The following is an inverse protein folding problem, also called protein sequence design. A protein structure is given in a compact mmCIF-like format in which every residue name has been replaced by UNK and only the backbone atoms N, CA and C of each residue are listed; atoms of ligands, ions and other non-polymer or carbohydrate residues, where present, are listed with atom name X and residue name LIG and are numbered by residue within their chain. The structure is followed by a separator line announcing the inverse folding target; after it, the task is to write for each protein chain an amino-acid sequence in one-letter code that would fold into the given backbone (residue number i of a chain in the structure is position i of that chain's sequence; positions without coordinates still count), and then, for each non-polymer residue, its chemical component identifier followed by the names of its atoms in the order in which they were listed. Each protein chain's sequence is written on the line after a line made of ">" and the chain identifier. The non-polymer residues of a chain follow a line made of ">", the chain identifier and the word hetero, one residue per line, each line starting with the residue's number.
data_IF_823853447276
#
_entry.id   IF_823853447276
#
_cell.length_a   1.000
_cell.length_b   1.000
_cell.length_c   1.000
_cell.angle_alpha   90.00
_cell.angle_beta   90.00
_cell.angle_gamma   90.00
#
_symmetry.space_group_name_H-M   'P 1'
#
loop_
_entity.id
_entity.type
_entity.pdbx_description
1 polymer ?
#
# COMPACT_ATOMS: atom_id res chain seq x y z
N UNK A 1 1.08 15.71 -45.27
CA UNK A 1 -0.35 15.88 -45.55
C UNK A 1 -1.20 15.39 -44.41
N UNK A 2 -1.83 16.47 -43.96
CA UNK A 2 -2.87 16.06 -43.04
C UNK A 2 -3.05 14.39 -42.10
N UNK A 3 -3.51 14.45 -40.84
CA UNK A 3 -3.91 15.75 -39.77
C UNK A 3 -3.96 14.54 -38.61
N UNK A 4 -3.68 15.45 -37.61
CA UNK A 4 -4.02 15.44 -36.11
C UNK A 4 -4.99 15.96 -35.85
N UNK A 5 -5.54 14.67 -34.94
CA UNK A 5 -7.46 15.56 -34.32
C UNK A 5 -6.98 16.17 -32.94
N UNK A 6 -7.63 17.49 -32.90
CA UNK A 6 -7.49 18.01 -31.73
C UNK A 6 -8.78 16.75 -31.11
N UNK A 7 -8.67 17.23 -29.50
CA UNK A 7 -9.71 17.06 -28.88
C UNK A 7 -9.74 18.36 -27.75
N UNK A 8 -10.82 19.05 -27.87
CA UNK A 8 -10.76 20.05 -26.97
C UNK A 8 -10.97 20.06 -25.88
N UNK A 9 -9.82 20.65 -25.35
CA UNK A 9 -9.73 21.28 -23.68
C UNK A 9 -11.08 22.01 -23.32
N UNK A 10 -12.33 21.72 -22.48
CA UNK A 10 -12.94 22.57 -22.01
C UNK A 10 -12.48 23.46 -20.45
N UNK A 11 -12.34 24.29 -20.92
CA UNK A 11 -11.58 25.50 -19.53
C UNK A 11 -12.72 25.54 -18.86
N UNK A 12 -12.79 25.07 -17.68
CA UNK A 12 -13.20 26.05 -16.34
C UNK A 12 -12.36 26.41 -16.08
N UNK A 13 -12.17 27.71 -16.35
CA UNK A 13 -11.28 28.67 -15.57
C UNK A 13 -12.30 28.76 -14.53
N UNK A 14 -11.87 28.57 -13.20
CA UNK A 14 -11.53 29.62 -11.90
C UNK A 14 -10.37 29.23 -11.22
N UNK A 15 -9.43 30.32 -10.92
CA UNK A 15 -8.53 30.34 -9.44
C UNK A 15 -7.69 29.41 -9.40
N UNK A 16 -6.38 29.55 -10.87
CA UNK A 16 -4.82 29.34 -10.65
C UNK A 16 -3.90 29.96 -9.61
N UNK A 17 -4.63 30.09 -8.24
CA UNK A 17 -3.78 30.92 -7.33
C UNK A 17 -4.06 30.17 -6.23
N UNK A 18 -3.12 29.00 -6.02
CA UNK A 18 -3.25 28.57 -4.22
C UNK A 18 -2.61 27.47 -4.14
N UNK A 19 -1.92 26.60 -4.79
CA UNK A 19 -1.15 25.49 -4.73
C UNK A 19 0.12 25.53 -4.25
N UNK A 20 0.67 26.44 -3.90
CA UNK A 20 2.03 26.76 -3.31
C UNK A 20 1.90 27.28 -1.78
N UNK A 21 0.40 27.90 -1.87
CA UNK A 21 0.16 28.48 -0.21
C UNK A 21 -0.48 27.48 0.56
N UNK A 22 -1.29 26.19 -0.05
CA UNK A 22 -2.39 25.53 0.72
C UNK A 22 -1.50 24.22 1.41
N UNK A 23 -0.03 23.80 0.78
CA UNK A 23 0.92 23.29 2.50
C UNK A 23 1.16 24.47 3.05
N UNK A 24 0.50 24.91 3.86
CA UNK A 24 0.98 25.75 4.74
C UNK A 24 0.84 24.89 6.12
N UNK A 25 2.49 24.60 6.06
CA UNK A 25 2.80 24.16 7.83
C UNK A 25 2.12 23.12 8.35
N UNK A 26 2.05 22.22 7.71
CA UNK A 26 2.59 20.96 8.42
C UNK A 26 3.60 20.12 9.35
N UNK A 27 3.99 21.05 10.04
CA UNK A 27 5.35 21.25 10.58
C UNK A 27 4.62 20.84 12.19
N UNK A 28 3.64 19.84 12.66
CA UNK A 28 3.69 19.69 13.64
C UNK A 28 4.70 18.30 14.53
N UNK A 29 5.23 18.80 15.60
CA UNK A 29 6.19 18.14 15.99
C UNK A 29 5.56 16.42 16.78
N UNK A 30 6.02 15.80 17.16
CA UNK A 30 5.81 14.29 17.31
C UNK A 30 4.88 14.41 18.64
N UNK A 31 3.75 14.22 18.74
CA UNK A 31 3.28 14.18 19.69
C UNK A 31 3.16 13.16 21.27
N UNK A 32 3.27 13.87 22.29
CA UNK A 32 3.61 13.28 23.34
C UNK A 32 2.01 12.14 23.46
N UNK A 33 2.80 11.02 23.94
CA UNK A 33 1.86 9.95 24.10
C UNK A 33 1.10 9.87 25.92
N UNK A 34 -0.22 9.89 26.18
CA UNK A 34 -0.47 9.57 27.10
C UNK A 34 0.07 8.79 28.24
N UNK A 35 0.23 9.17 29.38
CA UNK A 35 1.22 8.76 30.72
C UNK A 35 1.09 7.18 30.38
N UNK A 36 -0.20 6.81 30.47
CA UNK A 36 -1.06 5.42 30.94
C UNK A 36 -1.58 4.95 29.77
N UNK A 37 -0.80 4.02 28.73
CA UNK A 37 -0.79 3.51 27.75
C UNK A 37 -1.65 2.06 28.14
N UNK A 38 -2.71 1.45 27.73
CA UNK A 38 -3.19 0.08 28.10
C UNK A 38 -2.10 -0.73 27.38
N UNK A 39 -1.93 -1.75 28.31
CA UNK A 39 -1.01 -2.97 28.23
C UNK A 39 -1.89 -3.66 26.80
N UNK A 40 -2.91 -3.84 26.82
CA UNK A 40 -3.34 -4.32 25.57
C UNK A 40 -2.62 -3.65 23.83
N UNK A 41 -3.15 -2.36 24.36
CA UNK A 41 -2.54 -1.57 23.11
C UNK A 41 -1.28 -1.76 22.30
N UNK A 42 -0.34 -1.84 23.43
CA UNK A 42 1.09 -2.35 23.61
C UNK A 42 1.37 -3.67 23.02
N UNK A 43 0.38 -4.63 23.66
CA UNK A 43 0.43 -6.11 23.09
C UNK A 43 0.43 -6.05 21.40
N UNK A 44 -0.77 -5.34 21.00
CA UNK A 44 -1.42 -4.93 19.69
C UNK A 44 -0.19 -4.79 18.90
N UNK A 45 0.30 -3.65 19.45
CA UNK A 45 1.93 -3.08 18.36
C UNK A 45 3.13 -3.91 18.53
N UNK A 46 3.23 -4.53 19.63
CA UNK A 46 4.14 -6.21 19.78
C UNK A 46 3.98 -6.85 18.38
N UNK A 47 2.62 -7.09 18.57
CA UNK A 47 2.23 -8.28 17.54
C UNK A 47 2.20 -7.92 16.09
N UNK A 48 2.15 -6.84 16.03
CA UNK A 48 2.07 -6.46 14.45
C UNK A 48 3.43 -5.75 13.93
N UNK A 49 4.55 -5.49 15.04
CA UNK A 49 6.09 -6.06 14.36
C UNK A 49 5.99 -7.76 14.10
N UNK A 50 5.27 -8.29 14.96
CA UNK A 50 6.00 -9.62 14.43
C UNK A 50 5.08 -10.42 12.99
N UNK A 51 3.41 -9.81 12.49
CA UNK A 51 3.12 -10.22 11.51
C UNK A 51 3.84 -9.70 10.28
N UNK A 52 4.14 -8.31 10.28
CA UNK A 52 5.03 -7.39 9.08
C UNK A 52 6.20 -8.07 8.91
N UNK A 53 7.15 -8.42 10.07
CA UNK A 53 8.09 -9.09 9.99
C UNK A 53 8.30 -10.38 9.07
N UNK A 54 7.05 -11.02 9.04
CA UNK A 54 6.28 -12.45 8.65
C UNK A 54 6.35 -12.04 7.47
N UNK A 55 5.22 -11.40 7.06
CA UNK A 55 5.17 -10.86 5.83
C UNK A 55 5.94 -10.88 4.95
N UNK A 56 7.02 -9.53 5.47
CA UNK A 56 7.91 -9.27 4.81
C UNK A 56 9.09 -10.44 4.83
N UNK A 57 9.24 -11.99 4.95
CA UNK A 57 9.41 -13.29 4.80
C UNK A 57 9.67 -14.01 3.97
N UNK A 58 7.88 -13.81 3.38
CA UNK A 58 6.79 -14.46 2.54
C UNK A 58 7.86 -14.42 1.50
N UNK A 59 8.33 -13.30 0.39
CA UNK A 59 8.08 -13.08 -0.70
C UNK A 59 9.73 -13.04 -1.05
N UNK A 60 10.46 -13.23 -2.37
CA UNK A 60 11.72 -12.73 -2.31
C UNK A 60 11.67 -11.14 -2.61
N UNK A 61 12.83 -9.98 -2.85
CA UNK A 61 12.93 -8.95 -3.46
C UNK A 61 12.53 -8.39 -4.07
N UNK A 62 12.71 -9.31 -5.31
CA UNK A 62 11.98 -9.16 -6.70
C UNK A 62 10.40 -8.91 -7.06
N UNK A 63 10.11 -10.10 -6.32
CA UNK A 63 8.41 -10.09 -5.86
C UNK A 63 7.82 -8.69 -5.54
N UNK A 64 8.48 -8.89 -4.30
CA UNK A 64 8.49 -7.91 -3.02
C UNK A 64 8.16 -6.34 -3.80
N UNK A 65 9.33 -6.01 -4.56
CA UNK A 65 9.29 -4.88 -5.57
C UNK A 65 8.14 -4.68 -6.05
N UNK A 66 7.22 -5.78 -7.30
CA UNK A 66 6.37 -6.00 -8.24
C UNK A 66 5.24 -5.58 -7.05
N UNK A 67 5.12 -6.53 -6.15
CA UNK A 67 4.15 -6.01 -4.90
C UNK A 67 4.27 -4.54 -4.18
N UNK A 68 4.88 -4.12 -4.24
CA UNK A 68 5.00 -2.43 -3.86
C UNK A 68 4.37 -1.53 -4.60
N UNK A 69 4.77 -2.26 -6.09
CA UNK A 69 4.48 -1.04 -7.25
C UNK A 69 3.06 -0.65 -7.37
N UNK A 70 2.31 -2.33 -7.40
CA UNK A 70 0.87 -2.17 -7.28
C UNK A 70 0.24 -1.53 -6.13
N UNK A 71 0.62 -1.46 -5.39
CA UNK A 71 0.06 -1.17 -3.95
C UNK A 71 0.56 0.35 -3.89
N UNK A 72 1.70 0.69 -4.49
CA UNK A 72 1.35 2.62 -4.14
C UNK A 72 0.55 2.92 -5.74
N UNK A 73 0.17 1.85 -7.00
CA UNK A 73 -0.41 2.34 -7.92
C UNK A 73 -1.86 2.45 -7.25
N UNK A 74 -2.10 1.65 -6.62
CA UNK A 74 -3.92 1.54 -6.09
C UNK A 74 -3.56 2.46 -5.17
N UNK A 75 -3.03 3.27 -4.58
CA UNK A 75 -2.86 4.29 -3.00
C UNK A 75 -3.73 5.13 -3.51
N UNK A 76 -3.18 5.53 -5.13
CA UNK A 76 -4.53 6.84 -5.42
C UNK A 76 -5.84 6.71 -5.10
N UNK A 77 -6.23 5.65 -5.91
CA UNK A 77 -7.98 4.89 -6.30
C UNK A 77 -8.26 4.85 -4.31
N UNK A 78 -7.88 4.19 -3.40
CA UNK A 78 -8.15 4.17 -2.05
C UNK A 78 -8.28 5.64 -1.69
N UNK A 79 -7.05 6.90 -2.05
CA UNK A 79 -7.23 8.06 -1.37
C UNK A 79 -8.15 8.93 -1.84
N UNK A 80 -8.63 8.37 -3.24
CA UNK A 80 -10.00 9.19 -3.71
C UNK A 80 -11.32 9.02 -2.81
N UNK A 81 -11.17 7.40 -2.61
CA UNK A 81 -12.60 6.61 -2.15
C UNK A 81 -12.50 7.32 -0.28
N UNK A 82 -11.32 7.55 0.26
CA UNK A 82 -11.29 8.05 1.79
C UNK A 82 -11.64 9.60 1.79
N UNK A 83 -11.00 10.39 0.92
CA UNK A 83 -10.68 11.95 1.05
C UNK A 83 -12.32 12.40 -0.08
N UNK A 84 -12.83 11.72 -0.97
CA UNK A 84 -13.45 12.22 -2.24
C UNK A 84 -12.96 13.30 -3.16
N UNK A 85 -12.00 13.28 -3.23
CA UNK A 85 -11.14 14.04 -4.22
C UNK A 85 -9.90 13.38 -4.32
N UNK A 86 -9.33 14.08 -5.84
CA UNK A 86 -7.86 13.55 -6.70
C UNK A 86 -6.86 14.25 -5.74
N UNK A 87 -5.56 14.13 -5.59
CA UNK A 87 -4.69 14.66 -4.69
C UNK A 87 -3.38 14.73 -6.26
N UNK A 88 -2.87 15.87 -6.23
CA UNK A 88 -1.92 15.72 -7.21
C UNK A 88 -0.54 15.35 -6.96
N UNK A 89 0.33 14.68 -7.83
CA UNK A 89 1.87 14.36 -7.64
C UNK A 89 2.18 14.76 -6.74
N UNK A 90 3.09 16.19 -6.93
CA UNK A 90 3.74 17.33 -6.67
C UNK A 90 3.41 16.84 -5.21
N UNK A 91 1.76 17.00 -4.83
CA UNK A 91 1.47 16.80 -3.04
C UNK A 91 2.26 15.78 -2.35
N UNK A 92 2.53 14.80 -2.84
CA UNK A 92 2.72 13.63 -2.06
C UNK A 92 4.85 14.40 -2.27
N UNK A 93 5.11 14.63 -3.27
CA UNK A 93 6.82 15.12 -3.28
C UNK A 93 7.26 15.64 -2.27
N UNK A 94 6.38 17.17 -2.38
CA UNK A 94 6.64 17.77 -1.13
C UNK A 94 6.70 17.34 0.84
N UNK A 95 5.60 16.27 0.61
CA UNK A 95 4.96 15.29 1.53
C UNK A 95 6.88 14.87 2.23
N UNK A 96 6.93 13.87 1.11
CA UNK A 96 8.14 12.93 1.12
C UNK A 96 9.38 13.76 2.05
N UNK A 97 9.52 15.02 1.22
CA UNK A 97 10.95 16.08 1.59
C UNK A 97 10.70 16.61 2.81
N UNK A 98 9.61 17.01 3.52
CA UNK A 98 8.80 17.28 5.03
C UNK A 98 8.99 16.34 5.92
N UNK A 99 8.33 15.09 5.79
CA UNK A 99 8.98 14.16 6.54
C UNK A 99 10.31 14.10 6.52
N UNK A 100 11.01 13.43 5.56
CA UNK A 100 12.37 13.57 5.61
C UNK A 100 13.35 14.80 6.40
N UNK A 101 12.78 15.73 6.71
CA UNK A 101 13.35 16.68 7.33
C UNK A 101 12.45 16.81 9.25
N UNK A 102 12.10 15.92 9.11
CA UNK A 102 10.80 15.61 10.52
C UNK A 102 11.58 14.32 11.28
N UNK A 103 12.45 13.39 10.06
CA UNK A 103 13.26 12.30 10.92
C UNK A 103 13.69 12.44 11.56
N UNK A 104 13.22 12.64 13.30
CA UNK A 104 13.77 11.85 14.50
C UNK A 104 12.18 11.51 15.09
N UNK A 105 12.21 10.45 14.58
CA UNK A 105 11.05 9.73 15.71
C UNK A 105 12.29 8.96 16.70
N UNK A 106 12.45 10.32 17.31
CA UNK A 106 13.73 10.23 18.27
C UNK A 106 13.44 10.63 19.82
N UNK A 107 12.98 9.80 20.87
CA UNK A 107 13.29 9.74 22.22
C UNK A 107 13.08 7.99 22.48
N UNK A 108 12.13 7.94 22.38
CA UNK A 108 11.71 6.53 22.35
C UNK A 108 12.71 5.17 21.83
N UNK A 109 13.20 4.59 22.66
CA UNK A 109 14.06 2.97 22.47
C UNK A 109 13.25 2.22 21.68
N UNK A 110 11.79 2.50 22.79
CA UNK A 110 10.99 1.24 22.51
C UNK A 110 10.51 1.52 21.04
N UNK A 111 10.04 -0.15 20.89
CA UNK A 111 9.75 0.10 19.06
C UNK A 111 7.79 -0.13 19.54
N UNK A 112 7.53 -0.68 19.96
CA UNK A 112 5.80 -0.23 20.40
C UNK A 112 5.47 1.00 20.54
N UNK A 113 6.27 1.82 20.89
CA UNK A 113 5.40 3.14 21.33
C UNK A 113 6.36 4.32 19.95
N UNK A 114 7.29 3.83 19.55
CA UNK A 114 7.38 4.10 18.04
C UNK A 114 5.84 4.15 17.26
N UNK A 115 5.72 2.89 17.09
CA UNK A 115 4.58 2.68 16.31
C UNK A 115 3.35 3.54 16.76
N UNK A 116 3.20 3.66 18.33
CA UNK A 116 2.23 4.61 18.73
C UNK A 116 2.05 6.11 18.15
N UNK A 117 3.41 6.62 18.65
CA UNK A 117 3.94 8.04 18.18
C UNK A 117 3.13 7.92 16.49
N UNK A 118 3.80 7.26 15.61
CA UNK A 118 2.82 7.27 14.26
C UNK A 118 1.62 7.69 14.22
N UNK A 119 1.36 6.57 14.60
CA UNK A 119 -0.38 6.72 14.84
C UNK A 119 -0.88 8.23 15.38
N UNK A 120 -0.34 8.33 16.49
CA UNK A 120 -0.82 9.47 17.10
C UNK A 120 -0.52 11.16 16.14
N UNK A 121 0.67 10.98 16.18
CA UNK A 121 1.22 11.58 14.76
C UNK A 121 -0.40 12.27 13.58
N UNK A 122 -0.50 11.02 13.08
CA UNK A 122 -1.53 10.95 12.39
C UNK A 122 -3.05 11.78 12.64
N UNK A 123 -3.43 11.43 13.55
CA UNK A 123 -4.54 12.00 14.65
C UNK A 123 -4.29 13.73 14.62
N UNK A 124 -3.53 13.85 15.17
CA UNK A 124 -2.70 15.40 15.61
C UNK A 124 -2.44 16.66 14.12
N UNK A 125 -2.22 15.90 13.65
CA UNK A 125 -1.76 16.19 11.79
C UNK A 125 -3.49 17.07 11.72
N UNK A 126 -4.20 15.42 11.66
CA UNK A 126 -5.78 15.99 10.94
C UNK A 126 -6.62 16.69 11.80
N UNK A 127 -6.27 16.60 13.20
CA UNK A 127 -7.35 17.68 14.20
C UNK A 127 -6.55 19.27 14.07
N UNK A 128 -5.23 19.37 13.71
CA UNK A 128 -4.61 20.76 13.24
C UNK A 128 -5.14 21.51 11.80
N UNK A 129 -5.33 20.74 10.91
CA UNK A 129 -5.87 20.68 9.86
C UNK A 129 -6.93 20.63 9.24
N UNK A 130 -8.03 20.83 8.57
CA UNK A 130 -9.01 20.76 7.76
C UNK A 130 -8.52 19.31 6.62
N UNK A 131 -9.49 18.53 6.80
CA UNK A 131 -10.11 17.57 5.41
C UNK A 131 -9.56 17.77 4.30
N UNK A 132 -10.19 18.97 3.83
CA UNK A 132 -10.42 19.29 2.13
C UNK A 132 -9.25 19.54 0.92
N UNK A 133 -8.44 19.32 1.61
CA UNK A 133 -6.97 19.86 1.14
C UNK A 133 -5.78 19.64 0.94
N UNK A 134 -6.04 17.96 0.78
CA UNK A 134 -4.60 16.73 0.26
C UNK A 134 -4.32 16.52 1.35
N UNK A 135 -4.48 17.02 2.53
CA UNK A 135 -3.77 17.15 4.25
C UNK A 135 -3.78 15.58 4.87
N UNK A 136 -4.95 15.07 4.45
CA UNK A 136 -5.29 13.67 4.63
C UNK A 136 -4.53 13.02 4.28
N UNK A 137 -4.01 13.08 2.89
CA UNK A 137 -3.13 11.87 2.58
C UNK A 137 -1.72 11.91 2.48
N UNK A 138 -1.41 13.48 3.07
CA UNK A 138 -0.04 13.54 2.99
C UNK A 138 0.22 13.17 4.90
N UNK A 139 -0.57 13.51 5.33
CA UNK A 139 -0.91 12.38 6.95
C UNK A 139 -0.56 11.12 6.82
N UNK A 140 -1.54 10.06 5.65
CA UNK A 140 -0.96 8.82 5.90
C UNK A 140 0.03 8.74 4.88
N UNK A 141 0.91 9.07 4.27
CA UNK A 141 2.24 9.47 3.68
C UNK A 141 3.04 9.31 5.01
N UNK A 142 3.13 10.44 5.47
CA UNK A 142 3.81 10.32 7.08
C UNK A 142 4.12 9.08 7.93
N UNK A 143 2.48 8.88 8.26
CA UNK A 143 2.74 6.95 8.86
C UNK A 143 3.27 6.17 7.99
N UNK A 144 3.51 6.18 7.07
CA UNK A 144 4.30 5.48 5.78
C UNK A 144 5.11 5.63 6.26
N UNK A 145 5.95 6.39 6.16
CA UNK A 145 6.86 6.89 6.52
C UNK A 145 7.61 6.57 7.27
N UNK A 146 7.28 7.00 8.39
CA UNK A 146 7.02 6.41 10.11
C UNK A 146 7.55 5.22 10.05
N UNK A 147 6.41 4.35 9.88
CA UNK A 147 6.62 2.53 9.66
C UNK A 147 7.40 2.24 8.85
N UNK A 148 8.26 2.99 7.55
CA UNK A 148 9.00 1.91 6.54
C UNK A 148 10.55 2.48 7.82
N UNK A 149 10.74 3.43 8.18
CA UNK A 149 11.71 3.82 9.06
C UNK A 149 12.35 2.81 10.40
N UNK A 150 10.79 2.15 10.83
CA UNK A 150 11.15 1.44 11.71
C UNK A 150 11.09 -0.15 11.64
N UNK A 151 10.92 -0.44 9.93
CA UNK A 151 11.23 -1.68 9.66
C UNK A 151 9.84 -2.47 9.71
N UNK A 152 8.68 -1.68 9.60
CA UNK A 152 7.30 -2.21 9.35
C UNK A 152 6.62 -2.67 7.81
N UNK A 153 7.93 -2.65 6.82
CA UNK A 153 7.22 -2.79 5.13
C UNK A 153 6.07 -1.99 4.43
N UNK A 154 5.68 -0.95 5.18
CA UNK A 154 4.21 -0.82 4.41
C UNK A 154 4.12 -0.59 2.85
N UNK A 155 5.64 -1.06 2.03
CA UNK A 155 5.29 -1.49 0.62
C UNK A 155 4.62 -2.79 0.61
N UNK A 156 4.31 -3.42 1.70
CA UNK A 156 4.28 -4.81 0.86
C UNK A 156 2.29 -4.93 1.91
N UNK A 157 2.06 -3.88 2.49
CA UNK A 157 0.50 -4.04 2.70
C UNK A 157 0.15 -2.50 2.82
N UNK A 158 -1.15 -2.36 2.71
CA UNK A 158 -1.42 -0.71 2.13
C UNK A 158 -2.53 0.08 3.36
N UNK A 159 -1.82 0.37 4.28
CA UNK A 159 -2.76 1.21 5.02
C UNK A 159 -4.32 1.72 4.51
N UNK A 160 -3.86 2.51 3.46
CA UNK A 160 -5.27 2.97 2.51
C UNK A 160 -6.16 2.34 2.03
N UNK A 161 -6.00 1.39 1.67
CA UNK A 161 -6.74 0.01 0.88
C UNK A 161 -7.62 -0.05 2.77
N UNK A 162 -6.64 -0.35 3.66
CA UNK A 162 -7.42 -0.84 4.98
C UNK A 162 -8.62 0.73 5.79
N UNK A 163 -8.33 1.78 5.17
CA UNK A 163 -9.29 3.09 5.58
C UNK A 163 -10.35 2.80 4.80
N UNK A 164 -9.87 2.65 3.61
CA UNK A 164 -11.19 2.99 2.28
C UNK A 164 -11.95 2.12 2.71
N UNK A 165 -12.01 0.81 3.08
CA UNK A 165 -13.12 -0.12 3.23
C UNK A 165 -13.29 -0.10 5.38
N UNK A 166 -13.49 1.04 5.78
CA UNK A 166 -13.73 1.23 6.89
C UNK A 166 -13.72 2.79 7.03
N UNK A 167 -13.83 3.23 5.98
CA UNK A 167 -14.23 5.35 5.70
C UNK A 167 -14.91 5.90 6.75
N UNK A 168 -16.17 5.37 7.22
CA UNK A 168 -17.33 5.62 7.75
C UNK A 168 -16.31 5.61 9.41
N UNK A 169 -15.90 4.85 9.95
CA UNK A 169 -15.17 4.31 11.04
C UNK A 169 -14.01 5.24 11.43
N UNK A 170 -13.93 5.26 10.50
CA UNK A 170 -12.27 6.11 10.24
C UNK A 170 -12.71 7.55 10.23
N UNK A 171 -13.44 8.11 9.73
CA UNK A 171 -14.24 9.54 9.83
C UNK A 171 -14.97 9.67 11.39
N UNK A 172 -15.71 8.75 11.86
CA UNK A 172 -15.92 9.27 13.33
C UNK A 172 -15.22 8.17 14.52
N UNK A 173 -13.92 7.99 13.92
CA UNK A 173 -12.95 8.05 15.10
C UNK A 173 -12.05 9.11 15.17
N UNK A 174 -12.03 10.52 14.39
CA UNK A 174 -11.72 11.79 14.00
C UNK A 174 -12.43 12.51 14.50
N UNK A 175 -14.05 11.85 15.18
CA UNK A 175 -14.84 12.84 15.51
C UNK A 175 -15.29 13.97 14.77
N UNK A 176 -15.27 13.45 13.07
CA UNK A 176 -15.53 14.41 12.53
C UNK A 176 -17.14 13.72 11.67
N UNK A 177 -18.12 12.89 12.40
CA UNK A 177 -19.52 12.72 12.08
C UNK A 177 -20.10 14.43 12.05
N UNK A 178 -20.55 15.07 11.36
CA UNK A 178 -21.01 16.35 11.23
C UNK A 178 -22.35 16.89 12.48
N UNK A 179 -22.31 16.72 13.64
CA UNK A 179 -23.12 16.73 14.71
C UNK A 179 -22.42 18.18 15.32
N UNK A 180 -23.40 19.13 15.50
CA UNK A 180 -23.54 20.51 15.89
C UNK A 180 -21.64 20.44 17.11
N UNK A 181 -21.12 21.74 16.28
CA UNK A 181 -19.88 21.82 17.96
C UNK A 181 -20.36 23.04 18.92
N UNK A 182 -21.43 22.51 19.58
CA UNK A 182 -21.85 22.69 20.97
C UNK A 182 -21.85 21.44 21.68
N UNK A 183 -20.82 21.52 22.54
CA UNK A 183 -20.34 21.54 23.95
C UNK A 183 -19.16 20.69 23.64
N UNK A 184 -17.93 21.80 23.85
CA UNK A 184 -16.98 21.52 24.56
C UNK A 184 -16.55 22.70 25.24
N UNK A 185 -16.74 22.73 26.69
CA UNK A 185 -16.33 23.78 27.90
C UNK A 185 -16.52 22.69 28.63
N UNK A 186 -16.20 21.56 28.92
CA UNK A 186 -15.96 20.35 30.00
C UNK A 186 -14.88 19.50 29.82
N UNK A 187 -14.41 19.20 28.72
CA UNK A 187 -13.61 18.16 28.25
C UNK A 187 -12.50 18.21 28.69
N UNK A 188 -11.58 17.57 30.00
CA UNK A 188 -10.71 17.66 30.69
C UNK A 188 -9.22 17.11 29.96
N UNK A 189 -7.85 16.85 29.93
CA UNK A 189 -7.07 16.43 29.44
C UNK A 189 -7.70 14.81 29.21
N UNK A 190 -8.34 14.13 30.31
CA UNK A 190 -8.83 12.67 30.32
C UNK A 190 -9.59 12.01 29.09
N UNK A 191 -10.36 13.17 28.78
CA UNK A 191 -11.00 13.06 27.32
C UNK A 191 -10.59 13.13 26.27
N UNK A 192 -10.08 14.16 26.47
CA UNK A 192 -8.69 13.49 25.13
C UNK A 192 -7.97 13.05 25.15
N UNK A 193 -6.84 12.33 25.97
CA UNK A 193 -6.36 10.73 25.93
C UNK A 193 -7.03 9.59 25.44
N UNK A 194 -8.57 9.67 26.05
CA UNK A 194 -8.93 8.51 25.33
C UNK A 194 -9.60 8.46 24.04
N UNK A 195 -9.86 9.64 23.82
CA UNK A 195 -10.01 9.92 22.38
C UNK A 195 -9.17 9.43 21.16
N UNK A 196 -7.47 10.03 21.98
CA UNK A 196 -6.36 9.53 21.21
C UNK A 196 -6.64 8.25 21.20
N UNK A 197 -6.66 7.67 22.14
CA UNK A 197 -6.26 6.17 22.80
C UNK A 197 -7.04 4.80 21.66
N UNK A 198 -8.61 5.87 21.83
CA UNK A 198 -9.64 5.04 21.17
C UNK A 198 -8.65 5.15 19.10
N UNK A 199 -8.59 5.96 19.31
CA UNK A 199 -8.38 6.20 17.45
C UNK A 199 -6.81 5.58 17.17
N UNK A 200 -6.00 5.00 18.19
CA UNK A 200 -4.70 4.24 18.22
C UNK A 200 -5.13 2.95 17.95
N UNK A 201 -6.18 2.63 18.57
CA UNK A 201 -7.15 1.32 18.75
C UNK A 201 -7.60 0.83 17.06
N UNK A 202 -8.39 2.07 16.72
CA UNK A 202 -9.14 1.65 15.56
C UNK A 202 -7.84 1.51 14.60
N UNK A 203 -6.82 2.56 14.23
CA UNK A 203 -5.48 2.39 13.01
C UNK A 203 -4.85 1.13 13.55
N UNK A 204 -4.44 0.51 14.65
CA UNK A 204 -3.53 -1.01 14.63
C UNK A 204 -5.21 -2.32 13.92
N UNK A 205 -6.00 -2.12 14.28
CA UNK A 205 -7.04 -3.04 14.15
C UNK A 205 -6.96 -2.63 12.15
N UNK A 206 -7.29 -1.68 11.38
CA UNK A 206 -6.89 -1.70 10.47
C UNK A 206 -5.40 -1.89 9.90
N UNK A 207 -4.52 -1.83 10.19
CA UNK A 207 -2.99 -2.11 10.10
C UNK A 207 -3.40 -3.81 10.58
N UNK A 208 -3.56 -4.25 11.29
CA UNK A 208 -3.46 -5.83 11.57
C UNK A 208 -4.29 -6.64 10.34
N UNK A 209 -5.38 -5.98 10.03
CA UNK A 209 -6.28 -6.92 9.15
C UNK A 209 -5.69 -6.84 7.66
N UNK A 210 -5.15 -5.38 7.19
CA UNK A 210 -4.38 -5.39 5.93
C UNK A 210 -3.13 -6.47 6.14
N UNK A 211 -2.46 -6.45 7.04
CA UNK A 211 -1.31 -7.79 7.02
C UNK A 211 -1.80 -8.91 7.07
N UNK A 212 -3.01 -8.85 8.04
CA UNK A 212 -3.45 -10.51 7.92
C UNK A 212 -3.63 -10.98 6.51
N UNK A 213 -4.16 -9.79 6.00
CA UNK A 213 -4.84 -10.28 4.22
C UNK A 213 -3.52 -10.17 3.27
N UNK A 214 -3.10 -9.93 3.50
CA UNK A 214 -1.98 -9.81 2.19
C UNK A 214 -0.73 -10.99 2.72
N UNK A 215 -0.84 -11.35 4.18
CA UNK A 215 -0.16 -12.69 4.34
C UNK A 215 -0.87 -13.77 4.49
N UNK A 216 -2.37 -13.77 4.38
CA UNK A 216 -3.19 -15.02 3.71
C UNK A 216 -3.02 -15.17 2.12
N UNK A 217 -3.07 -14.20 1.59
CA UNK A 217 -3.26 -14.17 0.07
C UNK A 217 -1.91 -14.57 -0.86
N UNK A 218 -0.80 -14.58 0.26
CA UNK A 218 0.86 -14.38 -0.45
C UNK A 218 1.29 -15.50 0.39
N UNK A 219 0.41 -16.29 1.15
CA UNK A 219 1.30 -17.77 1.69
C UNK A 219 1.26 -18.89 0.58
N UNK A 220 2.09 -19.70 0.40
CA UNK A 220 2.47 -20.68 -0.59
C UNK A 220 1.53 -21.20 -1.18
N UNK A 221 0.50 -21.79 -0.21
CA UNK A 221 -1.11 -22.63 -0.50
C UNK A 221 -1.59 -21.47 -1.84
N UNK A 222 -1.83 -20.46 -1.41
CA UNK A 222 -3.00 -19.52 -2.00
C UNK A 222 -2.36 -18.99 -2.88
N UNK A 223 -1.11 -18.81 -3.24
CA UNK A 223 -0.54 -18.57 -4.53
C UNK A 223 -0.60 -19.68 -5.48
N UNK A 224 -0.17 -20.56 -4.74
CA UNK A 224 -0.20 -21.99 -5.62
C UNK A 224 -1.60 -22.31 -6.29
N UNK A 225 -2.60 -22.05 -5.43
CA UNK A 225 -4.23 -22.44 -6.11
C UNK A 225 -4.37 -21.30 -6.69
N UNK A 226 -4.27 -19.55 -6.39
CA UNK A 226 -4.46 -19.14 -7.53
C UNK A 226 -4.07 -18.91 -8.89
N UNK A 227 -2.59 -19.06 -8.72
CA UNK A 227 -1.64 -18.81 -10.06
C UNK A 227 -1.93 -20.14 -11.03
N UNK A 228 -2.42 -21.50 -10.11
CA UNK A 228 -2.88 -22.67 -10.94
C UNK A 228 -4.56 -22.45 -11.83
N UNK A 229 -5.03 -22.04 -10.97
CA UNK A 229 -6.65 -21.56 -11.24
C UNK A 229 -6.47 -20.25 -12.51
N UNK A 230 -5.42 -19.39 -12.14
CA UNK A 230 -5.42 -18.28 -13.27
C UNK A 230 -5.00 -18.74 -14.39
N UNK A 231 -3.47 -19.71 -14.52
CA UNK A 231 -3.29 -20.77 -15.94
C UNK A 231 -3.93 -21.27 -16.60
N UNK A 232 -5.61 -21.93 -15.35
CA UNK A 232 -6.70 -22.79 -15.87
C UNK A 232 -7.73 -21.68 -17.09
N UNK A 233 -8.05 -20.88 -16.11
CA UNK A 233 -9.05 -20.04 -16.71
C UNK A 233 -9.04 -18.58 -17.86
N UNK A 234 -7.57 -18.02 -17.49
CA UNK A 234 -7.69 -16.36 -17.88
C UNK A 234 -7.53 -16.64 -19.11
N UNK A 235 -8.59 -15.80 -20.02
CA UNK A 235 -8.56 -16.05 -21.40
C UNK A 235 -7.16 -15.20 -21.89
N UNK A 236 -6.33 -14.19 -21.15
CA UNK A 236 -5.44 -13.58 -21.80
C UNK A 236 -4.48 -14.67 -21.82
N UNK A 237 -4.30 -15.80 -20.88
CA UNK A 237 -3.25 -16.88 -21.02
C UNK A 237 -4.08 -17.72 -22.13
N UNK A 238 -4.91 -18.22 -22.49
CA UNK A 238 -5.54 -19.07 -23.59
C UNK A 238 -4.74 -18.46 -24.76
N UNK A 239 -5.92 -17.32 -24.58
CA UNK A 239 -5.64 -16.10 -26.03
C UNK A 239 -4.38 -16.41 -26.92
N UNK A 240 -2.72 -15.94 -25.56
CA UNK A 240 -1.46 -15.84 -26.04
C UNK A 240 -0.92 -17.35 -26.19
N UNK A 241 -1.67 -18.43 -25.91
CA UNK A 241 -1.09 -19.57 -26.04
C UNK A 241 -1.05 -20.15 -25.21
N UNK A 242 -0.56 -19.84 -23.87
CA UNK A 242 0.38 -20.40 -22.68
C UNK A 242 -0.45 -21.43 -22.06
N UNK A 243 0.24 -22.76 -22.13
CA UNK A 243 0.13 -23.62 -21.99
C UNK A 243 -0.23 -23.67 -20.35
N UNK A 244 -1.13 -24.13 -19.66
CA UNK A 244 -1.67 -24.38 -17.96
C UNK A 244 -0.79 -25.07 -17.01
N UNK A 245 -0.06 -26.37 -17.62
CA UNK A 245 0.99 -26.83 -17.47
C UNK A 245 2.13 -26.13 -16.95
N UNK A 246 2.56 -24.81 -17.53
CA UNK A 246 3.67 -24.13 -17.03
C UNK A 246 3.66 -23.34 -15.89
N UNK A 247 2.14 -23.49 -15.44
CA UNK A 247 2.14 -23.17 -14.27
C UNK A 247 2.63 -22.98 -12.68
N UNK A 248 3.56 -24.50 -12.71
CA UNK A 248 4.30 -24.72 -11.43
C UNK A 248 5.55 -24.03 -12.10
N UNK A 249 6.07 -23.90 -12.96
CA UNK A 249 7.49 -22.87 -13.19
C UNK A 249 6.93 -21.42 -13.14
N UNK A 250 5.88 -20.96 -13.45
CA UNK A 250 5.78 -19.86 -12.61
C UNK A 250 5.67 -19.47 -11.31
N UNK A 251 4.93 -20.61 -10.74
CA UNK A 251 5.10 -20.13 -9.24
C UNK A 251 6.21 -20.46 -8.41
N UNK A 252 6.95 -21.28 -9.09
CA UNK A 252 9.04 -21.15 -8.46
C UNK A 252 9.54 -19.77 -8.91
N UNK A 253 9.19 -19.35 -10.44
CA UNK A 253 9.58 -17.79 -10.57
C UNK A 253 9.28 -16.93 -9.22
N UNK A 254 7.75 -17.22 -9.08
CA UNK A 254 6.60 -15.88 -8.33
C UNK A 254 7.63 -16.04 -6.54
N UNK A 255 7.86 -17.10 -6.50
CA UNK A 255 8.41 -17.36 -4.57
C UNK A 255 10.08 -17.20 -4.66
N UNK A 256 10.72 -17.25 -5.63
CA UNK A 256 11.80 -16.52 -6.29
C UNK A 256 12.51 -15.66 -6.43
N UNK A 257 11.48 -15.23 -7.11
CA UNK A 257 11.69 -13.59 -7.48
C UNK A 257 12.28 -13.31 -8.86
N UNK A 258 13.57 -14.40 -8.56
CA UNK A 258 14.23 -14.33 -10.02
C UNK A 258 14.57 -15.60 -10.25
N UNK A 259 14.95 -16.14 -11.51
CA UNK A 259 15.37 -17.34 -11.75
C UNK A 259 16.40 -17.63 -13.48
N UNK A 260 17.59 -18.38 -13.15
CA UNK A 260 18.35 -18.55 -14.44
C UNK A 260 16.92 -18.93 -15.55
N UNK A 261 17.10 -19.23 -16.73
CA UNK A 261 16.31 -19.07 -18.06
C UNK A 261 16.44 -20.49 -18.14
N UNK A 262 17.30 -21.23 -18.09
CA UNK A 262 17.94 -22.59 -17.88
C UNK A 262 17.03 -23.20 -17.23
N UNK A 263 16.91 -22.54 -15.50
CA UNK A 263 16.21 -23.57 -14.71
C UNK A 263 14.19 -23.02 -14.39
N UNK A 264 14.20 -22.06 -14.90
CA UNK A 264 12.73 -22.02 -15.76
C UNK A 264 12.57 -23.05 -16.49
N UNK A 265 13.59 -23.05 -17.63
CA UNK A 265 12.60 -24.05 -18.63
C UNK A 265 12.51 -25.24 -18.14
N UNK A 266 13.50 -26.09 -16.89
CA UNK A 266 13.38 -27.11 -16.83
C UNK A 266 12.11 -27.25 -16.22
N UNK A 267 11.98 -26.60 -15.38
CA UNK A 267 10.28 -26.43 -14.13
C UNK A 267 9.10 -26.45 -15.38
N UNK A 268 9.61 -26.24 -16.90
CA UNK A 268 8.40 -25.83 -17.48
C UNK A 268 7.67 -27.68 -18.06
N UNK A 269 8.73 -28.57 -17.67
CA UNK A 269 8.67 -30.00 -18.20
C UNK A 269 8.69 -30.10 -19.69
N UNK A 270 9.15 -29.18 -20.71
CA UNK A 270 8.89 -29.05 -21.66
C UNK A 270 10.45 -29.43 -22.54
N UNK A 271 10.22 -29.99 -23.95
CA UNK A 271 11.53 -29.72 -24.88
C UNK A 271 11.68 -28.14 -25.05
N UNK A 272 13.41 -28.21 -25.28
CA UNK A 272 13.83 -26.65 -25.09
C UNK A 272 13.23 -25.62 -25.82
N UNK A 273 13.06 -26.28 -27.36
CA UNK A 273 12.64 -24.87 -28.20
C UNK A 273 10.94 -24.65 -27.70
N UNK A 274 10.23 -25.17 -27.33
CA UNK A 274 8.48 -25.50 -27.04
C UNK A 274 8.83 -24.30 -25.17
N UNK A 275 9.65 -24.89 -24.54
CA UNK A 275 10.03 -23.79 -23.30
C UNK A 275 10.07 -22.48 -23.44
N UNK A 276 11.24 -22.82 -24.95
CA UNK A 276 11.42 -20.79 -24.79
C UNK A 276 10.81 -20.14 -25.81
N UNK A 277 9.14 -21.02 -26.38
CA UNK A 277 8.41 -20.22 -27.19
C UNK A 277 7.62 -19.69 -25.91
N UNK A 278 7.27 -20.25 -24.85
CA UNK A 278 6.30 -20.21 -23.92
C UNK A 278 6.87 -18.93 -23.38
N UNK A 279 8.07 -18.90 -22.85
CA UNK A 279 9.27 -17.83 -21.87
C UNK A 279 8.71 -16.79 -22.84
N UNK A 280 8.89 -16.84 -24.08
CA UNK A 280 8.91 -15.78 -25.46
C UNK A 280 7.10 -15.17 -24.70
N UNK A 281 6.02 -16.06 -24.95
CA UNK A 281 4.89 -15.84 -24.51
C UNK A 281 4.88 -15.00 -23.39
N UNK A 282 5.28 -15.90 -22.53
CA UNK A 282 5.13 -15.15 -20.89
C UNK A 282 5.72 -13.39 -21.12
N UNK A 283 6.82 -13.40 -21.62
CA UNK A 283 7.32 -12.08 -21.61
C UNK A 283 6.55 -11.31 -22.22
N UNK A 284 6.05 -11.50 -23.77
CA UNK A 284 5.56 -10.78 -24.65
C UNK A 284 3.62 -10.06 -23.72
N UNK A 285 2.96 -11.13 -22.69
CA UNK A 285 1.71 -10.40 -21.96
C UNK A 285 2.53 -9.60 -20.88
N UNK A 286 3.54 -9.67 -20.45
CA UNK A 286 4.04 -9.12 -19.32
C UNK A 286 3.75 -9.96 -17.91
N UNK A 287 4.22 -10.83 -18.21
CA UNK A 287 3.84 -11.82 -16.80
C UNK A 287 5.91 -12.28 -16.21
N UNK A 288 6.83 -12.00 -17.24
CA UNK A 288 8.41 -12.07 -16.81
C UNK A 288 8.75 -11.14 -17.61
N UNK A 289 9.67 -11.29 -17.05
CA UNK A 289 10.88 -10.04 -17.42
C UNK A 289 12.21 -10.81 -17.67
N UNK A 290 13.02 -10.42 -18.63
CA UNK A 290 14.52 -10.35 -18.91
C UNK A 290 15.06 -8.90 -18.68
N UNK A 291 15.48 -8.98 -18.18
CA UNK A 291 16.49 -7.73 -17.64
C UNK A 291 17.40 -7.42 -18.64
N UNK A 292 17.90 -6.11 -19.02
CA UNK A 292 19.36 -6.22 -20.07
C UNK A 292 19.59 -6.19 -19.54
N UNK A 293 20.18 -5.80 -18.47
CA UNK A 293 21.74 -5.98 -17.80
C UNK A 293 21.94 -7.59 -17.57
N UNK A 294 21.18 -8.77 -17.57
CA UNK A 294 21.52 -9.90 -17.59
C UNK A 294 20.01 -10.68 -18.23
N UNK A 295 20.40 -11.15 -19.42
CA UNK A 295 19.48 -11.90 -20.46
C UNK A 295 19.37 -13.17 -19.83
N UNK A 296 20.21 -14.15 -19.41
CA UNK A 296 20.31 -15.41 -18.87
C UNK A 296 19.06 -15.78 -17.83
N UNK A 297 18.74 -14.48 -16.58
CA UNK A 297 17.91 -14.68 -16.02
C UNK A 297 16.56 -13.88 -16.32
N UNK A 298 15.63 -14.93 -16.01
CA UNK A 298 14.20 -14.13 -15.59
C UNK A 298 13.72 -13.58 -14.14
N UNK A 299 13.01 -12.53 -14.22
CA UNK A 299 12.45 -12.41 -13.36
C UNK A 299 10.85 -11.95 -13.40
N UNK A 300 10.39 -11.90 -11.75
CA UNK A 300 8.78 -12.34 -12.34
C UNK A 300 8.31 -10.49 -12.92
N UNK A 301 7.28 -10.86 -13.46
CA UNK A 301 6.56 -9.04 -13.82
C UNK A 301 5.08 -9.54 -12.99
N UNK A 302 4.45 -8.50 -12.58
CA UNK A 302 2.74 -8.88 -11.69
C UNK A 302 2.19 -7.63 -12.61
N UNK A 303 1.82 -7.80 -13.71
CA UNK A 303 1.35 -6.60 -14.59
C UNK A 303 -0.48 -6.89 -13.52
N UNK A 304 -1.19 -5.44 -13.53
CA UNK A 304 -2.48 -5.54 -12.92
C UNK A 304 -3.79 -6.13 -13.01
N UNK A 305 -3.47 -6.70 -14.10
CA UNK A 305 -4.80 -7.83 -14.63
C UNK A 305 -4.42 -9.13 -14.30
N UNK A 306 -3.29 -9.56 -13.39
CA UNK A 306 -2.94 -10.86 -13.29
C UNK A 306 -2.89 -10.89 -11.20
N UNK A 307 -2.21 -9.60 -11.14
CA UNK A 307 -2.63 -9.07 -9.64
C UNK A 307 -3.82 -9.62 -8.99
N UNK A 308 -4.94 -9.32 -10.15
CA UNK A 308 -6.69 -9.69 -9.37
C UNK A 308 -6.67 -10.72 -9.31
N UNK A 309 -6.16 -12.16 -10.18
CA UNK A 309 -6.21 -13.27 -10.09
C UNK A 309 -5.32 -13.63 -8.28
N UNK A 310 -4.46 -13.14 -7.88
CA UNK A 310 -3.79 -13.10 -7.05
C UNK A 310 -3.90 -12.69 -5.83
N UNK A 311 -4.72 -11.61 -6.04
CA UNK A 311 -5.25 -10.30 -4.99
C UNK A 311 -6.36 -9.96 -5.53
N UNK A 312 -7.70 -10.75 -5.64
CA UNK A 312 -9.02 -10.39 -5.76
C UNK A 312 -10.07 -9.25 -5.17
N UNK A 313 -9.00 -8.99 -3.75
CA UNK A 313 -9.64 -8.23 -2.92
C UNK A 313 -8.85 -6.44 -2.87
N UNK A 314 -7.89 -6.57 -3.59
CA UNK A 314 -6.83 -5.44 -3.84
C UNK A 314 -7.98 -4.16 -4.67
N UNK A 315 -8.50 -4.67 -5.83
CA UNK A 315 -9.21 -3.91 -6.45
C UNK A 315 -10.29 -3.72 -6.25
N UNK A 316 -11.25 -4.05 -4.98
CA UNK A 316 -12.40 -3.76 -5.13
C UNK A 316 -12.79 -2.40 -4.33
N UNK A 317 -13.92 -2.10 -4.76
CA UNK A 317 -14.69 -0.71 -4.68
C UNK A 317 -15.44 -1.13 -3.91
N UNK A 318 -15.64 -0.31 -2.27
CA UNK A 318 -16.89 -0.33 -1.44
C UNK A 318 -17.71 0.81 -1.85
#
# INVERSE_FOLDING_TARGET
>A
MHRFARFEIYTCCMTSASSMDSVSAMNVPNPALPDSIPPSILARADAFVTKTAFLAGLLAPETAACVSSLLMDSDADYSKIIDGHHIESVVLKDALNLANKQSTLGASTELRRRILVALAHHYHLLQNHPISDGNAAVARIIVQMHFAQIGLHPHLWSLSRGIARRREEYHAALDMTGGTQECQLAGGAQQSDKTLLGFIEFMLDVCHEEVDYMTAALNRRKLRESVTNAFNTNSRLTEAGIRAKIAPAFLALLIQGALPRSEFNTFTGLQSEAASNQVGRLINIGLVVSPPSDLLTLEVALPDWFVRELLPDLHKSW
#
